data_IF_648716508923
#
_entry.id   IF_648716508923
#
_cell.length_a   1.000
_cell.length_b   1.000
_cell.length_c   1.000
_cell.angle_alpha   90.00
_cell.angle_beta   90.00
_cell.angle_gamma   90.00
#
_symmetry.space_group_name_H-M   'P 1'
#
loop_
_entity.id
_entity.type
_entity.pdbx_description
1 polymer ?
#
# COMPACT_ATOMS: atom_id res chain seq x y z
N UNK A 1 -19.16 -1.38 0.16
CA UNK A 1 -18.77 -0.72 -0.52
C UNK A 1 -17.36 -0.78 -0.93
N UNK A 2 -16.37 -0.48 -0.02
CA UNK A 2 -14.82 -0.16 -0.11
C UNK A 2 -14.26 -1.50 -0.98
N UNK A 3 -14.79 -2.60 -0.52
CA UNK A 3 -14.50 -4.19 -1.43
C UNK A 3 -14.71 -4.16 -3.08
N UNK A 4 -15.88 -3.16 -3.35
CA UNK A 4 -16.66 -3.43 -4.82
C UNK A 4 -15.34 -2.09 -5.30
N UNK A 5 -15.06 -1.00 -4.66
CA UNK A 5 -14.81 0.02 -5.31
C UNK A 5 -13.12 -0.49 -5.41
N UNK A 6 -12.68 -1.29 -4.75
CA UNK A 6 -11.07 -1.78 -4.78
C UNK A 6 -11.10 -2.71 -5.96
N UNK A 7 -11.96 -3.22 -6.21
CA UNK A 7 -11.55 -4.48 -7.08
C UNK A 7 -12.61 -4.22 -8.61
N UNK A 8 -13.03 -3.11 -9.34
CA UNK A 8 -13.24 -2.61 -10.04
C UNK A 8 -12.03 -2.60 -10.90
N UNK A 9 -12.00 -2.40 -12.37
CA UNK A 9 -11.02 -2.73 -13.32
C UNK A 9 -11.37 -2.03 -14.32
N UNK A 10 -12.27 -3.04 -15.10
CA UNK A 10 -12.98 -3.38 -16.48
C UNK A 10 -13.67 -1.86 -16.92
N UNK A 11 -14.22 -1.28 -15.79
CA UNK A 11 -15.48 -0.22 -16.46
C UNK A 11 -13.97 1.19 -16.88
N UNK A 12 -12.96 1.10 -16.43
CA UNK A 12 -11.99 2.50 -16.77
C UNK A 12 -10.68 2.20 -17.98
N UNK A 13 -10.53 3.23 -18.52
CA UNK A 13 -9.61 3.43 -19.61
C UNK A 13 -8.12 3.07 -19.11
N UNK A 14 -7.78 3.42 -17.83
CA UNK A 14 -6.63 3.20 -17.16
C UNK A 14 -6.87 1.79 -16.90
N UNK A 15 -7.64 0.97 -17.07
CA UNK A 15 -7.78 -0.44 -16.35
C UNK A 15 -6.96 -0.76 -15.25
N UNK A 16 -6.39 -1.60 -15.04
CA UNK A 16 -5.72 -2.25 -13.93
C UNK A 16 -4.99 -0.82 -12.87
N UNK A 17 -4.36 -0.22 -13.57
CA UNK A 17 -3.56 0.97 -13.11
C UNK A 17 -4.53 2.11 -12.07
N UNK A 18 -6.02 1.93 -12.96
CA UNK A 18 -7.30 2.82 -12.13
C UNK A 18 -7.72 1.85 -10.89
N UNK A 19 -7.62 0.62 -11.36
CA UNK A 19 -7.95 -0.41 -10.13
C UNK A 19 -6.46 0.27 -8.66
N UNK A 20 -5.09 0.12 -9.29
CA UNK A 20 -4.49 0.33 -8.32
C UNK A 20 -4.45 1.67 -7.30
N UNK A 21 -4.91 3.14 -8.33
CA UNK A 21 -4.98 3.77 -7.60
C UNK A 21 -5.92 3.71 -6.27
N UNK A 22 -7.56 3.28 -6.68
CA UNK A 22 -8.60 2.87 -5.81
C UNK A 22 -7.99 2.13 -4.73
N UNK A 23 -6.92 1.30 -5.10
CA UNK A 23 -6.59 0.69 -3.60
C UNK A 23 -6.07 1.39 -2.75
N UNK A 24 -5.08 2.60 -3.13
CA UNK A 24 -4.17 3.43 -2.35
C UNK A 24 -5.41 4.13 -1.86
N UNK A 25 -6.46 4.55 -2.31
CA UNK A 25 -7.32 5.51 -1.52
C UNK A 25 -8.04 4.70 -0.71
N UNK A 26 -8.23 3.53 -0.69
CA UNK A 26 -8.90 2.50 0.47
C UNK A 26 -7.61 2.67 1.80
N UNK A 27 -6.48 2.47 1.33
CA UNK A 27 -4.99 2.78 2.15
C UNK A 27 -5.37 3.82 2.82
N UNK A 28 -4.93 5.09 2.14
CA UNK A 28 -4.92 6.15 2.63
C UNK A 28 -5.94 6.91 3.92
N UNK A 29 -7.27 6.36 3.23
CA UNK A 29 -8.61 6.47 4.03
C UNK A 29 -8.27 5.24 5.19
N UNK A 30 -7.96 4.57 5.53
CA UNK A 30 -7.79 3.59 6.49
C UNK A 30 -7.09 4.14 7.55
N UNK A 31 -5.52 4.62 6.91
CA UNK A 31 -4.43 5.36 7.84
C UNK A 31 -4.91 6.62 8.31
N UNK A 32 -5.97 7.04 7.86
CA UNK A 32 -6.59 8.64 7.94
C UNK A 32 -7.14 8.32 9.30
N UNK A 33 -8.43 6.83 9.24
CA UNK A 33 -8.78 6.28 10.55
C UNK A 33 -8.44 5.61 11.60
N UNK A 34 -6.84 4.91 11.16
CA UNK A 34 -6.06 4.36 12.11
C UNK A 34 -5.51 5.36 13.04
N UNK A 35 -5.38 6.86 12.34
CA UNK A 35 -4.46 7.87 13.26
C UNK A 35 -5.16 8.51 14.09
N UNK A 36 -6.78 8.85 13.75
CA UNK A 36 -8.06 8.83 14.76
C UNK A 36 -8.17 8.71 16.21
N UNK A 37 -8.61 9.93 16.58
CA UNK A 37 -8.02 10.36 18.34
C UNK A 37 -8.92 8.66 19.03
N UNK A 38 -10.26 8.54 17.68
CA UNK A 38 -11.44 7.39 18.41
C UNK A 38 -10.99 6.00 18.43
N UNK A 39 -9.62 5.88 17.32
CA UNK A 39 -9.41 4.19 16.93
C UNK A 39 -8.15 4.51 17.97
N UNK A 40 -7.23 5.46 17.89
CA UNK A 40 -6.09 5.68 18.59
C UNK A 40 -6.05 4.79 20.42
N UNK A 41 -7.24 5.63 20.70
CA UNK A 41 -7.71 5.13 22.44
C UNK A 41 -8.67 3.69 22.62
N UNK A 42 -8.88 3.12 21.40
CA UNK A 42 -9.40 1.63 21.35
C UNK A 42 -8.68 0.87 20.86
N UNK A 43 -7.17 1.29 20.28
CA UNK A 43 -6.61 0.52 19.73
C UNK A 43 -6.53 -1.28 19.94
N UNK A 44 -6.35 -1.88 21.09
CA UNK A 44 -6.94 -2.83 21.82
C UNK A 44 -7.45 -3.70 21.23
N UNK A 45 -8.78 -3.17 21.67
CA UNK A 45 -10.14 -3.58 20.94
C UNK A 45 -10.29 -3.68 19.42
N UNK A 46 -9.36 -2.94 18.49
CA UNK A 46 -9.67 -3.23 16.90
C UNK A 46 -8.79 -4.03 16.58
N UNK A 47 -7.52 -4.47 17.43
CA UNK A 47 -6.28 -5.63 17.41
C UNK A 47 -7.15 -7.00 17.76
N UNK A 48 -7.90 -6.99 18.48
CA UNK A 48 -8.38 -7.92 18.91
C UNK A 48 -9.74 -8.38 18.10
N UNK A 49 -10.57 -7.65 18.01
CA UNK A 49 -11.49 -7.75 16.50
C UNK A 49 -10.97 -8.01 14.89
N UNK A 50 -9.80 -7.70 14.77
CA UNK A 50 -9.18 -8.66 13.31
C UNK A 50 -8.00 -9.21 13.73
N UNK A 51 -8.36 -9.92 14.84
CA UNK A 51 -7.37 -11.05 15.26
C UNK A 51 -7.99 -12.13 14.23
N UNK A 52 -6.65 -12.93 13.75
CA UNK A 52 -7.11 -14.15 12.97
C UNK A 52 -7.60 -14.00 11.72
N UNK A 53 -8.09 -12.80 11.48
CA UNK A 53 -8.23 -12.12 9.97
C UNK A 53 -7.03 -11.60 9.19
N UNK A 54 -6.02 -11.35 10.15
CA UNK A 54 -5.36 -10.43 9.08
C UNK A 54 -3.31 -11.06 10.57
N UNK A 55 -2.71 -11.49 9.46
CA UNK A 55 -1.26 -11.96 9.42
C UNK A 55 -0.50 -10.87 9.79
N UNK A 56 0.16 -10.39 10.25
CA UNK A 56 1.73 -9.44 10.93
C UNK A 56 2.56 -9.89 11.43
N UNK A 57 4.21 -10.02 11.16
CA UNK A 57 4.93 -9.98 11.64
C UNK A 57 5.77 -8.81 12.90
N UNK A 58 4.93 -7.84 12.79
CA UNK A 58 4.99 -7.09 14.03
C UNK A 58 4.87 -7.27 15.54
N UNK A 59 5.69 -6.96 16.26
CA UNK A 59 5.75 -7.67 17.49
C UNK A 59 4.39 -6.46 18.41
N UNK A 60 3.76 -6.55 19.19
CA UNK A 60 3.03 -5.47 19.81
C UNK A 60 3.76 -4.44 20.40
N UNK A 61 5.03 -4.82 20.79
CA UNK A 61 5.10 -3.56 21.55
C UNK A 61 5.28 -2.31 20.71
N UNK A 62 5.61 -2.87 18.97
CA UNK A 62 6.24 -1.50 18.14
C UNK A 62 4.89 -0.99 17.73
N UNK A 63 3.46 -2.47 17.71
CA UNK A 63 2.43 -1.15 17.29
C UNK A 63 1.84 -0.45 18.36
N UNK A 64 2.26 -0.34 19.95
CA UNK A 64 2.28 -0.11 20.43
C UNK A 64 2.95 1.81 20.81
N UNK A 65 4.03 1.47 20.06
CA UNK A 65 5.04 2.67 20.16
C UNK A 65 4.53 3.11 18.95
N UNK A 66 4.00 3.08 17.89
CA UNK A 66 3.34 3.61 17.11
C UNK A 66 2.18 4.46 18.06
N UNK A 67 1.25 3.59 18.10
CA UNK A 67 0.44 4.08 18.75
C UNK A 67 0.78 5.38 19.46
N UNK A 68 1.70 5.02 20.61
CA UNK A 68 2.37 6.38 21.43
C UNK A 68 2.70 7.75 20.67
N UNK A 69 3.48 7.25 19.73
CA UNK A 69 3.70 8.50 18.55
C UNK A 69 2.99 9.39 17.85
N UNK A 70 1.96 8.56 17.68
CA UNK A 70 1.12 9.55 17.02
C UNK A 70 0.10 9.81 17.78
N UNK A 71 -0.08 9.91 19.34
CA UNK A 71 -0.46 10.11 20.24
C UNK A 71 0.08 11.62 20.87
N UNK A 72 1.36 11.43 20.75
CA UNK A 72 2.24 12.61 21.23
C UNK A 72 2.32 13.84 20.80
N UNK A 73 1.73 13.87 19.69
CA UNK A 73 1.42 15.08 18.64
C UNK A 73 -0.07 15.33 17.50
N UNK A 74 -0.43 14.11 17.43
CA UNK A 74 -1.22 14.05 16.41
C UNK A 74 -0.59 14.48 15.18
N UNK A 75 0.08 14.17 14.65
CA UNK A 75 0.08 14.40 13.48
C UNK A 75 -0.29 14.12 11.91
N UNK A 76 -0.42 14.71 11.27
CA UNK A 76 -0.93 14.92 10.61
C UNK A 76 0.46 13.55 9.42
N UNK A 77 -0.35 12.91 8.34
CA UNK A 77 0.68 12.32 7.38
C UNK A 77 0.19 12.71 6.26
N UNK A 78 1.57 12.83 5.54
CA UNK A 78 1.51 13.64 4.00
C UNK A 78 1.99 12.34 3.41
N UNK A 79 0.61 11.52 2.58
CA UNK A 79 0.56 10.34 1.80
C UNK A 79 0.54 10.99 0.22
N UNK A 80 1.86 10.44 -0.35
CA UNK A 80 2.22 10.05 -1.54
C UNK A 80 1.72 9.03 -2.35
N UNK A 81 1.32 8.60 -3.57
CA UNK A 81 0.93 7.46 -3.94
C UNK A 81 1.66 7.31 -5.41
N UNK A 82 2.71 6.36 -5.61
CA UNK A 82 3.21 5.82 -7.29
C UNK A 82 2.69 4.45 -7.18
N UNK A 83 2.52 4.09 -8.98
CA UNK A 83 2.72 3.01 -9.37
C UNK A 83 3.44 3.11 -10.94
N UNK A 84 4.04 1.88 -10.85
CA UNK A 84 5.10 1.50 -11.87
C UNK A 84 4.11 1.07 -12.86
N UNK A 85 4.81 1.68 -14.17
CA UNK A 85 3.93 1.59 -14.80
C UNK A 85 5.12 0.34 -16.11
N UNK A 86 4.23 0.28 -17.03
CA UNK A 86 4.53 -1.02 -17.77
C UNK A 86 4.40 -1.44 -19.48
N UNK A 87 4.70 -2.26 -20.07
CA UNK A 87 4.09 -2.66 -21.25
C UNK A 87 3.28 -4.03 -21.21
N UNK A 88 2.38 -4.41 -21.55
CA UNK A 88 1.46 -5.59 -21.20
C UNK A 88 2.18 -6.48 -22.34
N UNK A 89 2.12 -7.50 -22.04
CA UNK A 89 2.59 -8.81 -23.14
C UNK A 89 2.26 -10.31 -22.69
N UNK A 90 1.82 -10.92 -23.40
CA UNK A 90 1.93 -12.42 -23.08
C UNK A 90 3.38 -13.41 -23.56
N UNK A 91 3.65 -14.48 -21.99
CA UNK A 91 4.39 -14.83 -21.93
C UNK A 91 4.48 -16.08 -20.60
N UNK A 92 5.49 -17.10 -21.03
CA UNK A 92 5.69 -17.66 -20.02
C UNK A 92 6.26 -17.33 -18.76
N UNK A 93 5.10 -17.74 -18.01
CA UNK A 93 5.77 -17.78 -16.03
C UNK A 93 6.58 -18.82 -15.53
N UNK A 94 7.43 -18.64 -14.73
CA UNK A 94 8.02 -19.53 -13.94
C UNK A 94 6.91 -21.05 -12.98
N UNK A 95 5.74 -20.32 -12.62
CA UNK A 95 4.76 -21.21 -11.97
C UNK A 95 4.29 -21.57 -12.96
N UNK A 96 3.55 -21.78 -14.41
CA UNK A 96 2.60 -21.75 -15.32
C UNK A 96 3.69 -22.01 -16.86
N UNK A 97 4.76 -22.83 -16.53
CA UNK A 97 5.33 -23.10 -18.03
C UNK A 97 4.43 -24.08 -19.02
N UNK A 98 4.98 -23.50 -20.31
CA UNK A 98 3.80 -24.06 -21.10
C UNK A 98 2.51 -23.34 -21.89
N UNK A 99 2.57 -22.35 -21.17
CA UNK A 99 1.57 -21.57 -21.10
C UNK A 99 1.60 -20.26 -21.30
N UNK A 100 1.54 -19.10 -22.59
CA UNK A 100 1.69 -17.72 -22.15
C UNK A 100 0.38 -16.39 -21.35
N UNK A 101 0.64 -16.20 -20.91
CA UNK A 101 -0.56 -15.48 -19.73
C UNK A 101 0.01 -13.98 -19.86
N UNK A 102 -0.88 -13.01 -19.55
CA UNK A 102 -1.10 -11.99 -19.81
C UNK A 102 -0.08 -11.08 -18.47
N UNK A 103 0.83 -10.72 -18.84
CA UNK A 103 2.02 -9.82 -17.44
C UNK A 103 2.39 -8.41 -18.32
N UNK A 104 2.73 -8.00 -16.91
CA UNK A 104 2.83 -6.55 -17.65
C UNK A 104 4.52 -6.80 -17.32
N UNK A 105 5.44 -6.48 -18.04
CA UNK A 105 6.64 -6.05 -17.98
C UNK A 105 7.06 -4.72 -17.79
N UNK A 106 7.82 -4.08 -16.20
CA UNK A 106 7.71 -3.01 -15.82
C UNK A 106 8.72 -2.02 -16.69
N UNK A 107 8.28 -0.90 -16.70
CA UNK A 107 9.56 0.49 -17.50
C UNK A 107 10.68 0.43 -16.28
N UNK A 108 11.55 0.73 -16.91
CA UNK A 108 12.91 0.33 -16.11
C UNK A 108 12.94 2.20 -15.38
N UNK A 109 12.53 3.09 -16.33
CA UNK A 109 12.46 4.51 -15.64
C UNK A 109 11.23 4.31 -14.55
N UNK A 110 10.27 3.87 -14.47
CA UNK A 110 9.43 4.06 -13.61
C UNK A 110 9.81 3.12 -12.71
N UNK A 111 10.90 2.02 -12.44
CA UNK A 111 10.98 1.50 -11.58
C UNK A 111 12.06 2.11 -10.90
N UNK A 112 13.51 2.82 -11.49
CA UNK A 112 14.29 3.87 -11.04
C UNK A 112 13.54 4.77 -10.30
N UNK A 113 12.18 5.54 -10.72
CA UNK A 113 11.17 6.94 -10.03
C UNK A 113 10.80 5.95 -8.57
N UNK A 114 10.42 4.86 -8.54
CA UNK A 114 10.06 4.32 -7.60
C UNK A 114 11.17 3.74 -6.40
N UNK A 115 12.25 3.50 -7.20
CA UNK A 115 13.57 3.55 -6.08
C UNK A 115 13.93 4.75 -5.39
N UNK A 116 14.19 6.11 -6.02
CA UNK A 116 14.02 7.45 -5.94
C UNK A 116 13.23 8.01 -5.02
N UNK A 117 11.58 7.80 -5.02
CA UNK A 117 10.78 8.26 -4.03
C UNK A 117 10.69 7.27 -2.85
N UNK A 118 11.12 5.84 -2.75
CA UNK A 118 11.60 5.19 -1.16
C UNK A 118 11.84 5.69 -1.06
N UNK A 119 13.57 5.88 -1.39
CA UNK A 119 15.10 6.41 -0.54
C UNK A 119 14.79 7.74 0.01
N UNK A 120 13.80 8.76 -1.15
CA UNK A 120 13.66 10.13 -0.13
C UNK A 120 12.72 10.16 0.91
N UNK A 121 11.61 9.22 0.72
CA UNK A 121 10.66 9.55 2.04
C UNK A 121 10.82 7.88 3.14
N UNK A 122 12.14 7.56 3.22
CA UNK A 122 12.99 7.21 4.30
C UNK A 122 13.84 7.94 4.53
N UNK A 123 14.10 9.33 4.47
CA UNK A 123 15.01 9.67 4.45
C UNK A 123 16.57 9.71 4.35
N UNK A 124 17.28 9.17 3.77
CA UNK A 124 17.99 8.73 3.28
C UNK A 124 19.22 9.98 2.72
N UNK A 125 19.68 10.55 3.08
CA UNK A 125 20.98 11.24 2.50
C UNK A 125 21.47 10.34 1.53
N UNK A 126 21.42 10.32 0.50
CA UNK A 126 22.64 10.05 -0.66
C UNK A 126 23.85 10.17 -0.07
N UNK A 127 24.20 9.06 0.71
CA UNK A 127 25.27 9.36 1.34
C UNK A 127 26.74 9.45 -0.08
N UNK A 128 27.27 10.40 -0.45
CA UNK A 128 28.52 10.74 -1.06
C UNK A 128 29.14 10.95 -0.02
#
# INVERSE_FOLDING_TARGET
EALAFARERYSFEDGDYQRAKNQMEVIRAVIQKCASSSLLANYSSVMDAVAGSFETNMPQDQIAALVRMQLSDMAQWNITSYTVSGTSMYAQTYSMPGQDLYVIEPDQAAIEEAKRLVSETMGSKAQE
#
